data_IF_034753489605
#
_entry.id   IF_034753489605
#
_cell.length_a   1.000
_cell.length_b   1.000
_cell.length_c   1.000
_cell.angle_alpha   90.00
_cell.angle_beta   90.00
_cell.angle_gamma   90.00
#
_symmetry.space_group_name_H-M   'P 1'
#
loop_
_entity.id
_entity.type
_entity.pdbx_description
1 polymer ?
#
# COMPACT_ATOMS: atom_id res chain seq x y z
N UNK A 1 -5.66 18.50 1.63
CA UNK A 1 -4.64 18.62 2.60
C UNK A 1 -5.40 19.07 4.07
N UNK A 2 -5.54 18.57 5.51
CA UNK A 2 -6.11 18.87 6.36
C UNK A 2 -4.72 18.77 7.69
N UNK A 3 -4.34 20.20 8.06
CA UNK A 3 -3.14 20.32 8.88
C UNK A 3 -1.76 19.93 8.07
N UNK A 4 -1.37 19.15 9.12
CA UNK A 4 0.43 18.16 8.25
C UNK A 4 0.16 16.77 7.49
N UNK A 5 -1.43 16.68 7.22
CA UNK A 5 -1.78 15.26 6.38
C UNK A 5 -1.77 15.63 5.02
N UNK A 6 -1.64 15.41 4.33
CA UNK A 6 -2.07 15.21 2.73
C UNK A 6 -2.83 13.85 2.64
N UNK A 7 -3.63 14.11 1.97
CA UNK A 7 -4.61 13.00 1.54
C UNK A 7 -5.05 12.78 0.17
N UNK A 8 -4.49 11.89 -0.37
CA UNK A 8 -4.40 11.59 -2.18
C UNK A 8 -5.79 10.42 -2.45
N UNK A 9 -6.91 10.72 -2.95
CA UNK A 9 -7.80 10.18 -3.07
C UNK A 9 -7.59 9.30 -4.37
N UNK A 10 -7.67 7.53 -4.50
CA UNK A 10 -7.43 7.48 -6.07
C UNK A 10 -8.46 6.83 -6.32
N UNK A 11 -9.08 6.86 -7.70
CA UNK A 11 -10.05 5.85 -8.11
C UNK A 11 -9.56 4.49 -8.73
N UNK A 12 -9.29 3.21 -7.88
CA UNK A 12 -9.10 1.79 -8.04
C UNK A 12 -10.32 1.40 -8.81
N UNK A 13 -11.62 2.04 -9.15
CA UNK A 13 -12.46 1.35 -9.72
C UNK A 13 -12.60 1.45 -11.29
N UNK A 14 -11.81 3.00 -11.69
CA UNK A 14 -11.51 3.08 -13.15
C UNK A 14 -10.06 3.61 -13.22
N UNK A 15 -9.04 2.19 -13.41
CA UNK A 15 -8.12 2.39 -13.48
C UNK A 15 -6.83 2.99 -14.48
N UNK A 16 -6.34 3.96 -14.14
CA UNK A 16 -6.13 5.42 -15.10
C UNK A 16 -4.36 5.16 -14.69
N UNK A 17 -3.27 4.40 -14.45
CA UNK A 17 -2.02 4.35 -13.62
C UNK A 17 -1.56 5.69 -14.15
N UNK A 18 -1.46 6.22 -15.50
CA UNK A 18 -0.66 7.46 -15.67
C UNK A 18 -1.99 8.78 -15.17
N UNK A 19 -2.86 8.81 -14.72
CA UNK A 19 -3.30 9.84 -13.81
C UNK A 19 -3.75 10.03 -12.37
N UNK A 20 -3.55 8.60 -12.08
CA UNK A 20 -3.10 8.11 -10.62
C UNK A 20 -1.75 8.73 -10.19
N UNK A 21 -0.49 8.36 -10.97
CA UNK A 21 0.73 8.89 -10.64
C UNK A 21 0.87 10.45 -10.62
N UNK A 22 -0.15 11.02 -11.97
CA UNK A 22 0.28 12.36 -11.99
C UNK A 22 -0.62 12.89 -11.13
N UNK A 23 -1.53 12.26 -10.87
CA UNK A 23 -2.40 13.13 -9.33
C UNK A 23 -1.24 13.13 -8.36
N UNK A 24 -0.41 12.11 -7.73
CA UNK A 24 0.28 11.79 -6.76
C UNK A 24 1.18 12.59 -6.53
N UNK A 25 2.22 13.13 -7.56
CA UNK A 25 2.72 14.08 -8.10
C UNK A 25 2.28 15.35 -7.81
N UNK A 26 1.50 15.99 -8.28
CA UNK A 26 0.77 17.26 -8.36
C UNK A 26 0.70 17.61 -6.97
N UNK A 27 -0.42 16.77 -6.30
CA UNK A 27 -0.90 16.72 -4.79
C UNK A 27 0.51 16.96 -4.11
N UNK A 28 1.64 16.31 -3.85
CA UNK A 28 3.09 15.99 -3.20
C UNK A 28 3.56 17.70 -3.41
N UNK A 29 3.81 17.96 -4.98
CA UNK A 29 4.31 19.10 -5.14
C UNK A 29 3.80 20.54 -4.37
N UNK A 30 2.41 20.25 -4.80
CA UNK A 30 1.50 21.17 -4.38
C UNK A 30 1.68 21.75 -2.47
N UNK A 31 2.00 20.34 -2.11
CA UNK A 31 2.24 19.80 -0.30
C UNK A 31 3.53 19.79 0.08
N UNK A 32 4.61 20.51 -0.08
CA UNK A 32 5.91 19.96 0.30
C UNK A 32 6.10 19.55 1.23
N UNK A 33 5.79 20.81 2.67
CA UNK A 33 5.34 20.58 4.27
C UNK A 33 4.41 19.68 4.94
N UNK A 34 3.87 19.14 3.76
CA UNK A 34 3.17 18.03 4.34
C UNK A 34 4.22 16.77 5.33
N UNK A 35 3.34 16.64 6.46
CA UNK A 35 4.08 16.10 7.25
C UNK A 35 4.04 14.27 7.23
N UNK A 36 2.53 13.85 6.63
CA UNK A 36 2.27 12.66 6.39
C UNK A 36 1.76 13.00 4.91
N UNK A 37 1.62 11.58 4.59
CA UNK A 37 1.17 11.43 3.15
C UNK A 37 0.75 10.17 3.20
N UNK A 38 -0.97 10.25 2.76
CA UNK A 38 -2.16 9.06 3.44
C UNK A 38 -2.43 9.06 1.51
N UNK A 39 -2.62 8.09 1.56
CA UNK A 39 -3.61 7.11 -0.05
C UNK A 39 -4.92 6.90 0.89
N UNK A 40 -5.98 6.89 -0.01
CA UNK A 40 -7.32 6.62 0.22
C UNK A 40 -7.69 5.74 -1.02
N UNK A 41 -8.31 4.61 -1.26
CA UNK A 41 -8.94 3.98 -2.44
C UNK A 41 -9.59 3.03 -2.09
N UNK A 42 -10.44 2.42 -2.89
CA UNK A 42 -11.32 1.24 -2.57
C UNK A 42 -10.88 -0.48 -2.42
N UNK A 43 -9.91 -0.46 -3.19
CA UNK A 43 -9.28 -2.14 -3.13
C UNK A 43 -8.15 -1.98 -2.27
N UNK A 44 -8.69 -3.26 -1.67
CA UNK A 44 -7.34 -3.59 -0.76
C UNK A 44 -6.29 -4.31 -1.14
N UNK A 45 -5.63 -3.77 -1.33
CA UNK A 45 -4.34 -4.13 -2.70
C UNK A 45 -3.51 -5.41 -1.49
N UNK A 46 -3.74 -4.79 -0.37
CA UNK A 46 -3.03 -5.62 0.58
C UNK A 46 -4.16 -6.12 1.86
N UNK A 47 -5.47 -6.23 1.51
CA UNK A 47 -6.43 -6.76 2.42
C UNK A 47 -6.13 -8.23 2.66
N UNK A 48 -7.02 -8.76 3.71
CA UNK A 48 -7.05 -9.77 4.86
C UNK A 48 -8.14 -11.35 4.00
N UNK A 49 -9.40 -10.49 3.50
CA UNK A 49 -10.23 -11.17 3.22
C UNK A 49 -9.70 -12.44 1.61
N UNK A 50 -10.83 -12.70 1.06
CA UNK A 50 -10.70 -13.60 -0.15
C UNK A 50 -10.73 -12.33 -1.36
N UNK A 51 -11.20 -11.32 -1.71
CA UNK A 51 -10.97 -10.46 -2.51
C UNK A 51 -9.98 -10.15 -2.86
N UNK A 52 -8.64 -10.00 -2.21
CA UNK A 52 -7.56 -9.89 -1.80
C UNK A 52 -6.44 -10.82 -2.82
N UNK A 53 -6.89 -11.87 -2.99
CA UNK A 53 -6.24 -12.87 -4.01
C UNK A 53 -7.43 -12.54 -5.82
N UNK A 54 -8.02 -11.67 -5.58
CA UNK A 54 -8.53 -11.34 -7.14
C UNK A 54 -7.62 -11.41 -7.76
N UNK A 55 -7.73 -11.41 -8.95
CA UNK A 55 -6.87 -11.62 -10.04
C UNK A 55 -7.01 -9.67 -10.61
N UNK A 56 -7.86 -8.66 -10.21
CA UNK A 56 -8.31 -7.64 -10.80
C UNK A 56 -7.04 -7.01 -9.09
N UNK A 57 -7.51 -7.12 -8.10
CA UNK A 57 -6.74 -6.79 -7.15
C UNK A 57 -5.01 -7.03 -7.08
N UNK A 58 -4.66 -8.16 -7.47
CA UNK A 58 -3.28 -8.70 -7.84
C UNK A 58 -2.89 -7.38 -9.01
N UNK A 59 -3.22 -7.08 -10.06
CA UNK A 59 -3.35 -6.09 -10.47
C UNK A 59 -2.83 -4.85 -10.21
N UNK A 60 -3.81 -4.23 -9.13
CA UNK A 60 -4.54 -3.53 -8.56
C UNK A 60 -2.90 -3.10 -7.31
N UNK A 61 -2.69 -4.29 -6.96
CA UNK A 61 -1.14 -3.81 -5.57
C UNK A 61 0.03 -3.73 -6.84
N UNK A 62 0.23 -4.65 -7.68
CA UNK A 62 1.59 -4.16 -8.65
C UNK A 62 1.73 -2.55 -9.11
N UNK A 63 0.65 -2.55 -9.26
CA UNK A 63 0.45 -0.64 -9.95
C UNK A 63 0.50 0.42 -8.81
N UNK A 64 -0.06 0.15 -8.00
CA UNK A 64 -0.62 0.81 -6.40
C UNK A 64 0.34 1.26 -5.41
N UNK A 65 1.20 -0.18 -5.32
CA UNK A 65 2.06 -0.18 -4.53
C UNK A 65 3.38 0.39 -5.15
N UNK A 66 3.54 0.37 -6.27
CA UNK A 66 4.78 1.13 -6.77
C UNK A 66 4.12 2.53 -6.95
N UNK A 67 3.37 3.12 -6.83
CA UNK A 67 2.84 4.42 -6.04
C UNK A 67 3.42 5.08 -5.36
N UNK A 68 2.53 4.14 -4.42
CA UNK A 68 2.90 3.97 -2.61
C UNK A 68 4.56 4.38 -2.27
N UNK A 69 5.18 3.28 -2.94
CA UNK A 69 6.66 2.98 -2.98
C UNK A 69 7.47 4.35 -3.05
N UNK A 70 6.78 4.82 -4.72
CA UNK A 70 7.77 6.60 -5.29
C UNK A 70 7.23 7.48 -4.59
N UNK A 71 6.20 7.21 -4.24
CA UNK A 71 6.08 8.91 -3.64
C UNK A 71 6.19 8.80 -2.40
N UNK A 72 6.55 7.75 -1.67
CA UNK A 72 6.65 7.90 -0.07
C UNK A 72 5.49 7.71 0.90
N UNK A 73 4.44 7.05 0.56
CA UNK A 73 3.49 7.48 1.14
C UNK A 73 3.46 6.71 2.59
N UNK A 74 3.04 7.08 3.45
CA UNK A 74 3.53 6.82 5.47
C UNK A 74 1.66 5.78 5.65
N UNK A 75 0.94 5.75 4.41
CA UNK A 75 -0.23 5.06 4.84
C UNK A 75 -1.04 5.06 3.77
N UNK A 76 -1.85 3.94 3.53
CA UNK A 76 -3.15 3.88 3.28
C UNK A 76 -4.39 3.59 3.52
N UNK A 77 -5.57 3.69 3.32
CA UNK A 77 -6.73 3.54 3.81
C UNK A 77 -7.71 2.95 2.53
N UNK A 78 -7.91 1.47 2.90
CA UNK A 78 -9.13 0.81 1.48
C UNK A 78 -9.92 0.19 2.21
N UNK A 79 -10.66 -0.06 1.56
CA UNK A 79 -11.93 -1.12 1.93
C UNK A 79 -12.34 -2.50 1.13
N UNK A 80 -13.36 -2.63 0.20
CA UNK A 80 -13.65 -3.55 -0.63
C UNK A 80 -14.15 -4.77 0.22
N UNK A 81 -12.84 -5.41 1.43
CA UNK A 81 -12.97 -6.28 2.44
C UNK A 81 -14.18 -5.82 3.37
N UNK A 82 -14.81 -6.68 3.70
CA UNK A 82 -15.77 -6.21 4.56
C UNK A 82 -15.07 -6.65 6.50
N UNK A 83 -13.89 -7.14 6.29
CA UNK A 83 -12.77 -7.55 7.35
C UNK A 83 -11.99 -6.38 7.73
N UNK A 84 -11.48 -6.64 8.99
CA UNK A 84 -10.79 -5.63 9.31
C UNK A 84 -9.13 -6.01 9.32
N UNK A 85 -8.21 -5.57 8.66
CA UNK A 85 -7.04 -6.29 8.15
C UNK A 85 -6.18 -4.57 8.34
N UNK A 86 -4.74 -5.18 8.91
CA UNK A 86 -3.50 -4.08 8.96
C UNK A 86 -2.36 -4.60 8.34
N UNK A 87 -1.77 -4.05 7.28
CA UNK A 87 -0.76 -5.10 6.75
C UNK A 87 0.68 -4.62 7.58
N UNK A 88 1.67 -5.65 7.33
CA UNK A 88 2.86 -4.62 8.10
C UNK A 88 3.10 -3.84 7.02
N UNK A 89 4.33 -2.83 7.42
CA UNK A 89 4.52 -1.78 6.70
C UNK A 89 5.07 -2.56 5.18
N UNK A 90 5.44 -2.27 3.69
CA UNK A 90 5.15 -2.73 2.82
C UNK A 90 6.34 -1.60 1.81
N UNK A 91 7.03 -2.88 1.20
CA UNK A 91 8.29 -1.80 0.25
C UNK A 91 8.35 -2.62 -0.69
N UNK A 92 8.58 -2.29 -1.93
CA UNK A 92 8.67 -3.10 -3.20
C UNK A 92 8.14 -4.28 -3.16
N UNK A 93 6.76 -4.60 -2.64
CA UNK A 93 5.64 -5.67 -2.20
C UNK A 93 6.28 -6.51 -1.56
N UNK A 94 7.66 -6.21 -0.84
CA UNK A 94 7.75 -7.06 0.37
C UNK A 94 7.53 -6.57 1.82
N UNK A 95 7.60 -6.84 2.98
CA UNK A 95 7.38 -6.90 4.39
C UNK A 95 8.97 -6.52 4.54
N UNK A 96 8.64 -4.88 5.40
CA UNK A 96 10.02 -4.26 5.86
C UNK A 96 10.41 -5.00 6.96
N UNK A 97 11.88 -5.01 6.84
CA UNK A 97 12.41 -6.13 8.39
C UNK A 97 12.26 -4.94 9.86
N UNK A 98 11.28 -5.07 10.48
CA UNK A 98 11.24 -4.05 11.78
C UNK A 98 10.29 -5.34 12.76
N UNK A 99 10.19 -4.58 14.09
CA UNK A 99 9.70 -5.36 15.33
C UNK A 99 8.20 -5.15 15.20
N UNK A 100 8.02 -5.82 14.43
CA UNK A 100 6.39 -6.32 14.93
C UNK A 100 6.10 -7.01 15.98
N UNK A 101 6.77 -6.98 17.17
CA UNK A 101 5.91 -7.59 18.67
C UNK A 101 5.89 -6.15 19.68
N UNK A 102 6.14 -5.14 18.89
CA UNK A 102 5.39 -3.99 19.51
C UNK A 102 4.22 -3.62 18.56
N UNK A 103 3.29 -2.79 19.09
CA UNK A 103 2.12 -1.95 18.96
C UNK A 103 2.60 -0.51 18.13
N UNK A 104 3.83 -0.44 18.04
CA UNK A 104 4.71 0.84 17.47
C UNK A 104 5.57 0.29 16.45
N UNK A 105 5.75 1.62 15.88
CA UNK A 105 7.09 1.77 14.40
C UNK A 105 7.63 3.20 14.92
N UNK A 106 8.62 3.35 14.80
CA UNK A 106 9.66 4.25 14.59
C UNK A 106 10.07 4.83 13.48
N UNK A 107 10.35 5.96 12.64
CA UNK A 107 10.36 5.98 10.71
C UNK A 107 10.45 4.74 10.41
N UNK A 108 9.69 3.65 10.53
CA UNK A 108 9.69 2.94 9.47
C UNK A 108 9.18 3.34 7.71
N UNK A 109 9.93 2.65 7.51
CA UNK A 109 9.67 2.33 5.86
C UNK A 109 8.64 1.90 5.05
N UNK A 110 8.86 2.30 4.06
CA UNK A 110 7.40 1.72 3.23
C UNK A 110 5.98 2.51 3.27
N UNK A 111 4.31 1.55 3.63
CA UNK A 111 3.52 2.38 3.74
C UNK A 111 2.62 0.99 4.29
N UNK A 112 1.88 1.34 5.47
CA UNK A 112 1.26 0.71 6.29
C UNK A 112 -0.44 1.12 5.76
N UNK A 113 -0.39 -0.54 5.31
CA UNK A 113 -1.55 -0.37 4.75
C UNK A 113 -3.43 -1.34 5.58
N UNK A 114 -4.05 -0.07 5.62
CA UNK A 114 -5.46 -0.44 6.69
C UNK A 114 -6.51 -0.71 5.80
N UNK A 115 -7.06 -1.60 6.05
CA UNK A 115 -8.61 -2.24 5.47
C UNK A 115 -9.81 -1.89 6.54
N UNK A 116 -10.69 -1.31 6.60
CA UNK A 116 -11.15 -0.52 7.56
C UNK A 116 -13.00 -1.09 8.04
N UNK A 117 -12.56 -2.30 7.22
CA UNK A 117 -13.99 -3.10 7.05
C UNK A 117 -15.23 -2.09 6.61
N UNK A 118 -16.39 -2.63 7.41
CA UNK A 118 -17.53 -2.31 7.06
C UNK A 118 -18.51 -2.10 8.04
N UNK A 119 -18.99 -0.44 7.95
CA UNK A 119 -19.67 0.33 9.25
C UNK A 119 -21.17 0.13 8.72
N UNK A 120 -21.51 -0.95 7.53
CA UNK A 120 -22.67 -0.73 7.03
C UNK A 120 -24.01 -1.97 7.19
N UNK A 121 -23.19 -2.79 7.67
CA UNK A 121 -24.23 -4.02 8.27
C UNK A 121 -24.18 -4.88 7.30
N UNK A 122 -23.27 -4.92 6.10
CA UNK A 122 -23.22 -6.26 5.46
C UNK A 122 -21.93 -6.96 5.44
N UNK A 123 -21.59 -7.02 6.63
CA UNK A 123 -20.31 -8.37 7.14
C UNK A 123 -21.20 -9.54 6.57
N UNK A 124 -20.26 -10.33 5.54
CA UNK A 124 -20.56 -11.50 5.30
C UNK A 124 -19.53 -12.28 6.31
N UNK A 125 -19.94 -13.42 6.85
CA UNK A 125 -18.66 -14.43 7.53
C UNK A 125 -18.73 -15.06 6.53
N UNK A 126 -17.12 -15.73 5.92
CA UNK A 126 -16.74 -16.28 5.09
C UNK A 126 -16.40 -17.67 6.04
N UNK A 127 -16.52 -18.28 5.50
CA UNK A 127 -16.19 -20.01 6.50
C UNK A 127 -14.44 -19.92 6.95
N UNK A 128 -13.35 -19.48 6.36
CA UNK A 128 -12.45 -19.72 6.63
C UNK A 128 -11.82 -18.37 6.35
N UNK A 129 -10.87 -17.87 7.58
CA UNK A 129 -9.91 -16.78 7.38
C UNK A 129 -8.75 -16.75 6.32
N UNK A 130 -8.45 -16.28 5.71
CA UNK A 130 -7.14 -16.07 4.69
C UNK A 130 -5.98 -15.25 5.59
N UNK A 131 -5.09 -16.06 5.74
CA UNK A 131 -3.72 -15.67 6.48
C UNK A 131 -2.86 -15.33 5.30
N UNK A 132 -3.05 -14.43 4.63
CA UNK A 132 -2.08 -13.52 3.80
C UNK A 132 -0.63 -13.48 4.64
N UNK A 133 0.61 -13.57 3.92
CA UNK A 133 1.90 -13.13 4.48
C UNK A 133 2.44 -11.50 4.64
N UNK A 134 1.19 -10.70 3.64
CA UNK A 134 1.84 -9.40 4.60
C UNK A 134 0.93 -8.68 5.61
N UNK A 135 0.01 -9.13 5.86
CA UNK A 135 -0.98 -9.54 7.18
C UNK A 135 -0.31 -9.30 8.44
N UNK A 136 -0.50 -8.45 9.28
CA UNK A 136 0.51 -8.20 10.50
C UNK A 136 -1.12 -8.46 11.84
N UNK A 137 -2.08 -7.68 11.69
CA UNK A 137 -3.48 -8.10 12.51
C UNK A 137 -4.69 -7.83 11.49
N UNK A 138 -5.34 -8.94 11.72
CA UNK A 138 -6.40 -9.11 11.25
C UNK A 138 -8.01 -9.24 12.38
N UNK A 139 -9.04 -8.98 11.93
CA UNK A 139 -10.01 -8.92 12.94
C UNK A 139 -11.40 -9.41 12.02
N UNK A 140 -11.10 -10.68 11.64
CA UNK A 140 -12.89 -11.38 10.95
C UNK A 140 -13.76 -11.77 11.48
N UNK A 141 -14.87 -10.79 11.82
CA UNK A 141 -15.88 -11.32 12.77
C UNK A 141 -17.15 -10.44 11.62
N UNK A 142 -18.52 -10.86 12.20
CA UNK A 142 -19.57 -10.48 11.48
C UNK A 142 -19.84 -8.84 12.29
N UNK A 143 -19.23 -8.45 13.33
CA UNK A 143 -19.53 -7.06 14.23
C UNK A 143 -18.90 -5.71 13.67
N UNK A 144 -19.47 -5.00 13.56
CA UNK A 144 -19.55 -3.84 13.38
C UNK A 144 -18.19 -3.17 13.56
N UNK A 145 -17.46 -2.71 12.87
CA UNK A 145 -16.44 -1.46 13.67
C UNK A 145 -16.09 -0.51 13.04
N UNK A 146 -15.26 0.20 13.96
CA UNK A 146 -14.92 1.44 13.19
C UNK A 146 -13.37 1.98 13.75
N UNK A 147 -12.57 2.67 12.98
CA UNK A 147 -11.34 3.35 13.66
C UNK A 147 -11.69 4.65 13.78
N UNK A 148 -10.63 5.00 14.78
CA UNK A 148 -10.11 6.23 15.24
C UNK A 148 -8.88 6.37 14.97
N UNK A 149 -8.43 7.60 13.95
CA UNK A 149 -7.06 8.29 13.74
C UNK A 149 -6.86 9.65 14.17
N UNK A 150 -5.91 9.54 14.70
CA UNK A 150 -4.92 11.03 15.52
C UNK A 150 -3.69 11.03 14.47
N UNK A 151 -3.94 12.02 14.24
CA UNK A 151 -2.58 12.75 13.86
C UNK A 151 -1.83 13.63 14.49
N UNK A 152 -1.09 14.11 14.77
CA UNK A 152 0.03 15.01 15.24
C UNK A 152 1.30 15.32 14.60
N UNK A 153 1.76 16.58 14.69
CA UNK A 153 3.18 16.72 13.84
C UNK A 153 4.02 15.11 13.49
N UNK A 154 4.19 14.75 14.70
CA UNK A 154 5.30 13.41 14.66
C UNK A 154 4.29 11.68 15.06
N UNK A 155 3.19 12.22 15.13
CA UNK A 155 2.39 10.28 15.65
C UNK A 155 1.13 10.33 15.05
N UNK A 156 1.15 9.24 14.41
CA UNK A 156 -0.31 8.64 13.97
C UNK A 156 -0.43 7.51 14.86
N UNK A 157 -1.84 7.35 15.83
CA UNK A 157 -2.73 6.59 16.16
C UNK A 157 -3.67 6.07 15.86
N UNK A 158 -3.69 4.87 15.60
CA UNK A 158 -4.90 4.13 14.61
C UNK A 158 -5.37 3.30 16.50
N UNK A 159 -6.72 3.45 16.44
CA UNK A 159 -7.79 2.70 17.30
C UNK A 159 -8.56 2.04 16.81
N UNK A 160 -9.17 0.74 17.05
CA UNK A 160 -9.99 0.31 16.23
C UNK A 160 -11.06 -0.21 17.23
N UNK A 161 -12.61 -0.43 17.04
CA UNK A 161 -13.24 -1.01 18.34
C UNK A 161 -14.55 -1.32 17.49
N UNK A 162 -15.04 -2.32 18.37
CA UNK A 162 -16.67 -3.19 17.78
C UNK A 162 -17.40 -1.45 18.40
N UNK A 163 -18.75 -1.60 17.21
CA UNK A 163 -19.51 -0.98 17.55
C UNK A 163 -20.37 -0.99 18.76
N UNK A 164 -20.91 -2.31 18.82
CA UNK A 164 -21.31 -2.78 19.88
C UNK A 164 -20.64 -2.99 21.15
N UNK A 165 -20.46 -2.48 22.28
CA UNK A 165 -19.32 -2.42 23.56
C UNK A 165 -18.44 -1.38 23.59
N UNK A 166 -17.83 -1.02 22.17
CA UNK A 166 -16.60 0.00 22.05
C UNK A 166 -15.00 -1.08 22.39
N UNK A 167 -15.54 -2.17 22.45
CA UNK A 167 -14.26 -2.87 22.77
C UNK A 167 -13.25 -2.36 21.49
N UNK A 168 -11.58 -2.33 21.85
CA UNK A 168 -11.28 -2.00 21.52
C UNK A 168 -10.21 -3.60 21.22
N UNK A 169 -9.85 -3.93 19.51
CA UNK A 169 -9.41 -4.81 18.91
C UNK A 169 -8.11 -4.31 18.39
N UNK A 170 -7.96 -3.60 18.52
CA UNK A 170 -6.41 -3.02 17.23
C UNK A 170 -5.76 -1.68 17.67
N UNK A 171 -4.55 -1.60 18.04
CA UNK A 171 -4.37 -0.64 18.33
C UNK A 171 -2.67 -0.11 18.02
N UNK A 172 -2.25 1.00 16.86
CA UNK A 172 -1.44 0.96 16.23
C UNK A 172 -0.45 2.49 16.56
N UNK A 173 1.02 2.19 16.78
CA UNK A 173 1.32 3.79 16.74
C UNK A 173 2.88 4.20 15.39
N UNK A 174 2.59 5.00 14.84
CA UNK A 174 3.69 5.28 14.00
C UNK A 174 4.26 6.60 14.84
N UNK A 175 5.81 6.60 15.08
CA UNK A 175 6.47 7.63 15.11
C UNK A 175 7.12 8.58 14.47
N UNK A 176 6.99 9.75 14.01
CA UNK A 176 8.18 10.03 12.89
C UNK A 176 9.29 10.84 13.65
N UNK A 177 10.82 10.82 13.62
CA UNK A 177 11.50 11.81 14.05
C UNK A 177 12.27 12.36 13.18
N UNK A 178 12.26 11.67 11.56
CA UNK A 178 12.33 12.25 10.22
C UNK A 178 11.43 12.65 9.57
N UNK A 179 11.12 13.55 8.85
CA UNK A 179 9.70 14.35 8.10
C UNK A 179 10.52 14.69 6.81
N UNK A 180 11.97 14.44 6.09
CA UNK A 180 12.69 14.14 5.23
C UNK A 180 11.92 12.98 4.28
N UNK A 181 11.42 13.43 3.52
CA UNK A 181 10.89 12.79 1.87
C UNK A 181 12.40 13.10 0.66
N UNK A 182 12.27 11.74 0.33
CA UNK A 182 13.15 11.83 -1.56
C UNK A 182 12.89 12.94 -2.07
N UNK A 183 13.01 13.75 -2.90
CA UNK A 183 12.98 14.44 -4.07
C UNK A 183 12.32 14.14 -5.28
N UNK A 184 11.17 14.44 -5.51
CA UNK A 184 10.21 13.62 -6.81
C UNK A 184 11.39 13.72 -7.97
N UNK A 185 12.67 12.94 -8.50
CA UNK A 185 12.57 12.69 -9.56
C UNK A 185 11.69 12.46 -10.83
N UNK A 186 11.10 13.62 -11.55
CA UNK A 186 10.24 13.95 -12.56
C UNK A 186 10.52 13.22 -13.44
N UNK A 187 12.16 12.42 -13.87
CA UNK A 187 12.57 11.61 -15.18
C UNK A 187 12.73 10.59 -14.91
N UNK A 188 12.13 9.77 -13.43
CA UNK A 188 11.78 8.30 -13.24
C UNK A 188 10.19 8.34 -14.04
N UNK A 189 10.30 7.20 -15.23
CA UNK A 189 9.13 7.11 -16.01
C UNK A 189 8.69 6.06 -14.82
N UNK A 190 7.05 6.67 -15.43
CA UNK A 190 5.86 5.41 -14.09
C UNK A 190 6.10 3.64 -14.01
N UNK A 191 6.19 2.99 -15.64
CA UNK A 191 7.09 2.07 -15.37
C UNK A 191 8.24 1.47 -14.77
N UNK A 192 8.82 1.99 -13.28
CA UNK A 192 9.94 0.65 -13.35
C UNK A 192 9.42 -0.06 -13.58
N UNK A 193 11.15 -0.66 -14.16
CA UNK A 193 10.79 -2.19 -14.43
C UNK A 193 10.57 -3.49 -13.39
N UNK A 194 10.52 -3.10 -12.22
CA UNK A 194 9.96 -3.34 -10.73
C UNK A 194 8.98 -4.12 -10.82
N UNK A 195 7.89 -2.33 -11.03
CA UNK A 195 6.04 -2.77 -11.16
C UNK A 195 5.90 -3.70 -12.22
N UNK A 196 6.05 -3.62 -13.77
CA UNK A 196 6.06 -4.19 -14.48
C UNK A 196 6.46 -5.70 -14.58
N UNK A 197 7.74 -6.09 -13.79
CA UNK A 197 7.57 -7.19 -13.11
C UNK A 197 6.64 -8.04 -12.08
N UNK A 198 6.48 -7.12 -11.25
CA UNK A 198 5.77 -7.60 -9.94
C UNK A 198 4.83 -8.27 -10.78
N UNK A 199 3.84 -7.62 -11.67
CA UNK A 199 2.81 -7.66 -12.35
C UNK A 199 3.01 -8.79 -13.25
N UNK A 200 4.33 -8.80 -13.55
CA UNK A 200 4.54 -10.32 -14.50
C UNK A 200 4.78 -11.17 -14.13
N UNK A 201 5.32 -11.03 -12.96
CA UNK A 201 5.94 -12.24 -11.93
C UNK A 201 4.30 -13.19 -11.33
N UNK A 202 3.53 -12.53 -10.87
CA UNK A 202 2.10 -12.83 -10.88
C UNK A 202 1.14 -13.50 -11.55
N UNK A 203 1.00 -13.04 -13.04
CA UNK A 203 0.64 -13.49 -14.00
C UNK A 203 1.26 -14.78 -14.67
N UNK A 204 2.81 -14.77 -14.50
CA UNK A 204 3.30 -16.02 -15.23
C UNK A 204 3.66 -16.80 -14.35
N UNK A 205 3.73 -16.74 -13.06
CA UNK A 205 4.05 -17.44 -12.00
C UNK A 205 4.86 -18.24 -12.39
N UNK A 206 4.95 -19.47 -12.61
CA UNK A 206 6.33 -20.75 -13.09
C UNK A 206 6.76 -20.51 -13.63
N UNK A 207 6.47 -19.45 -14.98
CA UNK A 207 6.92 -19.35 -16.51
C UNK A 207 7.67 -18.14 -16.33
N UNK A 208 7.62 -17.18 -15.34
CA UNK A 208 8.15 -16.08 -14.84
C UNK A 208 9.89 -15.98 -14.87
N UNK A 209 10.37 -16.82 -14.56
CA UNK A 209 11.92 -17.26 -14.31
C UNK A 209 12.59 -16.96 -16.03
N UNK A 210 11.60 -17.87 -17.27
CA UNK A 210 11.61 -17.82 -18.31
C UNK A 210 11.75 -15.98 -18.45
N UNK A 211 11.25 -15.46 -18.38
CA UNK A 211 10.33 -14.19 -18.43
C UNK A 211 11.99 -13.41 -18.24
N UNK A 212 12.18 -13.42 -17.02
CA UNK A 212 13.24 -12.58 -15.92
C UNK A 212 14.41 -12.81 -17.09
N UNK A 213 15.43 -14.49 -17.44
CA UNK A 213 16.12 -14.29 -18.33
C UNK A 213 15.98 -13.69 -19.25
N UNK A 214 15.03 -13.45 -20.09
CA UNK A 214 15.15 -13.09 -21.41
C UNK A 214 14.71 -11.67 -20.93
N UNK A 215 14.61 -10.93 -20.34
CA UNK A 215 14.40 -9.60 -20.37
C UNK A 215 16.22 -9.11 -19.64
N UNK A 216 16.91 -9.78 -19.03
CA UNK A 216 18.22 -9.78 -18.77
C UNK A 216 19.03 -9.65 -20.08
N UNK A 217 18.68 -11.08 -20.67
CA UNK A 217 19.49 -10.68 -22.05
C UNK A 217 18.96 -9.29 -23.21
N UNK A 218 17.89 -9.19 -22.96
CA UNK A 218 17.64 -8.22 -23.61
C UNK A 218 18.24 -6.65 -23.51
N UNK A 219 18.19 -6.55 -22.17
CA UNK A 219 19.20 -5.15 -21.28
C UNK A 219 20.61 -5.35 -21.39
N UNK A 220 21.29 -7.09 -21.76
CA UNK A 220 22.94 -7.13 -21.99
C UNK A 220 22.94 -6.69 -23.10
N UNK A 221 21.98 -6.98 -24.56
CA UNK A 221 22.51 -6.92 -26.21
C UNK A 221 22.10 -5.43 -26.15
N UNK A 222 21.10 -4.95 -25.07
CA UNK A 222 20.55 -3.41 -25.46
C UNK A 222 21.75 -2.41 -25.14
N UNK A 223 22.42 -3.02 -23.92
CA UNK A 223 23.83 -1.98 -23.55
C UNK A 223 25.18 -2.38 -24.03
N UNK A 224 25.19 -3.82 -25.00
CA UNK A 224 26.05 -4.06 -25.54
C UNK A 224 26.06 -2.77 -27.40
N UNK A 225 24.24 -3.01 -27.95
CA UNK A 225 24.70 -2.26 -28.85
C UNK A 225 24.56 -0.65 -28.83
N UNK A 226 24.66 -0.14 -27.76
CA UNK A 226 24.54 1.23 -27.12
C UNK A 226 25.94 1.88 -26.55
N UNK A 227 26.81 0.59 -26.46
CA UNK A 227 28.20 0.43 -26.40
C UNK A 227 29.12 0.87 -27.34
N UNK A 228 28.52 0.19 -28.42
CA UNK A 228 28.78 0.00 -30.12
C UNK A 228 28.98 1.00 -30.96
N UNK A 229 27.89 1.92 -30.78
CA UNK A 229 27.43 3.33 -31.29
C UNK A 229 28.16 4.45 -30.40
N UNK A 230 29.04 4.55 -29.20
CA UNK A 230 29.98 5.25 -28.61
C UNK A 230 31.34 5.35 -29.11
#
# INVERSE_FOLDING_TARGET
RYGDVLFVVFNTTNVNVFESHALAERAILANPDAKWRVAVFHHDIYGTGHHAIDNDNYMLQGVYSAIMDKFEFDLAFDGHEHYYGRSYNMLNNEKVDLDYSSDKATDPDGTLYITTASASGKNRVYDEPYHHSWINYSYMSPELIYCEVEFTESTFNLKTYTVEGDKLIDEYTIEKTDFTYSDIDASQTLFSTDALNRVLKHFMGKYYVIFEVFDKAVRYLWNLIFSIIK
#
